data_IF_031580487303
#
_entry.id   IF_031580487303
#
_cell.length_a   1.000
_cell.length_b   1.000
_cell.length_c   1.000
_cell.angle_alpha   90.00
_cell.angle_beta   90.00
_cell.angle_gamma   90.00
#
_symmetry.space_group_name_H-M   'P 1'
#
loop_
_entity.id
_entity.type
_entity.pdbx_description
1 polymer ?
#
# COMPACT_ATOMS: atom_id res chain seq x y z
N UNK A 1 25.11 2.98 -0.79
CA UNK A 1 24.39 3.78 -1.93
C UNK A 1 24.45 4.94 -2.20
N UNK A 2 24.94 6.38 -1.88
CA UNK A 2 25.48 7.43 -1.93
C UNK A 2 26.81 7.87 -2.58
N UNK A 3 27.67 7.07 -2.64
CA UNK A 3 28.62 7.15 -4.28
C UNK A 3 27.93 6.56 -5.39
N UNK A 4 26.70 5.49 -5.31
CA UNK A 4 26.66 5.19 -6.51
C UNK A 4 25.81 6.26 -7.55
N UNK A 5 24.92 7.38 -6.67
CA UNK A 5 23.78 8.33 -6.50
C UNK A 5 24.78 9.45 -7.52
N UNK A 6 26.11 9.71 -6.36
CA UNK A 6 26.74 10.57 -6.63
C UNK A 6 27.42 10.33 -8.48
N UNK A 7 27.96 9.30 -8.75
CA UNK A 7 28.63 8.96 -9.59
C UNK A 7 27.58 9.26 -11.20
N UNK A 8 26.33 8.57 -10.93
CA UNK A 8 25.10 8.80 -11.55
C UNK A 8 24.84 10.75 -11.90
N UNK A 9 25.00 11.24 -11.16
CA UNK A 9 24.60 12.60 -10.88
C UNK A 9 25.46 13.36 -11.49
N UNK A 10 26.92 12.95 -11.69
CA UNK A 10 28.31 13.28 -12.35
C UNK A 10 27.76 12.94 -13.65
N UNK A 11 27.52 11.96 -13.79
CA UNK A 11 27.04 11.36 -15.29
C UNK A 11 26.26 12.48 -15.76
N UNK A 12 24.82 12.42 -15.41
CA UNK A 12 23.88 13.52 -15.20
C UNK A 12 24.22 14.89 -16.13
N UNK A 13 24.97 15.67 -15.34
CA UNK A 13 25.96 16.51 -15.47
C UNK A 13 27.03 16.95 -16.81
N UNK A 14 26.83 15.65 -17.07
CA UNK A 14 27.69 16.35 -18.26
C UNK A 14 26.52 16.11 -19.85
N UNK A 15 25.56 15.66 -19.75
CA UNK A 15 24.53 16.05 -20.47
C UNK A 15 23.59 17.35 -20.22
N UNK A 16 23.01 17.48 -19.01
CA UNK A 16 22.00 18.26 -18.47
C UNK A 16 22.85 19.69 -17.71
N UNK A 17 22.13 20.53 -17.93
CA UNK A 17 22.97 21.75 -17.10
C UNK A 17 21.87 22.06 -15.84
N UNK A 18 22.74 22.65 -14.70
CA UNK A 18 22.16 23.45 -13.53
C UNK A 18 20.61 23.55 -13.58
N UNK A 19 20.19 24.34 -14.15
CA UNK A 19 18.80 24.75 -14.19
C UNK A 19 17.96 23.30 -14.75
N UNK A 20 17.77 21.97 -15.03
CA UNK A 20 17.63 20.93 -15.30
C UNK A 20 17.30 20.43 -14.15
N UNK A 21 18.09 20.72 -12.71
CA UNK A 21 18.07 20.03 -11.59
C UNK A 21 16.83 20.44 -10.88
N UNK A 22 16.01 19.71 -11.01
CA UNK A 22 14.37 19.60 -10.10
C UNK A 22 14.87 19.23 -8.93
N UNK A 23 13.79 19.92 -7.76
CA UNK A 23 13.45 19.29 -6.76
C UNK A 23 13.89 18.09 -6.31
N UNK A 24 13.23 17.26 -7.28
CA UNK A 24 13.25 15.86 -6.54
C UNK A 24 14.60 14.86 -7.58
N UNK A 25 15.53 15.44 -8.33
CA UNK A 25 16.61 15.39 -8.29
C UNK A 25 17.49 15.34 -7.36
N UNK A 26 17.12 16.94 -6.82
CA UNK A 26 18.44 16.88 -5.58
C UNK A 26 17.99 16.49 -4.14
N UNK A 27 16.35 15.77 -3.73
CA UNK A 27 16.11 14.83 -2.97
C UNK A 27 16.79 13.56 -3.13
N UNK A 28 16.45 12.78 -4.49
CA UNK A 28 17.12 11.71 -4.68
C UNK A 28 18.65 11.81 -4.47
N UNK A 29 19.14 12.33 -4.64
CA UNK A 29 20.72 12.87 -4.53
C UNK A 29 21.21 12.57 -3.27
N UNK A 30 20.84 13.56 -2.93
CA UNK A 30 21.42 13.83 -1.86
C UNK A 30 20.37 13.64 -0.45
N UNK A 31 19.43 13.41 -0.20
CA UNK A 31 18.65 13.09 0.98
C UNK A 31 18.41 11.30 0.83
N UNK A 32 17.48 11.26 -0.39
CA UNK A 32 17.27 9.32 -0.60
C UNK A 32 18.11 8.65 0.66
N UNK A 33 19.44 8.43 0.34
CA UNK A 33 20.36 7.94 1.50
C UNK A 33 20.48 8.25 2.45
N UNK A 34 20.20 9.27 3.09
CA UNK A 34 19.92 9.56 4.79
C UNK A 34 18.68 9.14 5.16
N UNK A 35 17.55 9.42 4.58
CA UNK A 35 16.26 8.76 4.66
C UNK A 35 16.18 7.16 4.22
N UNK A 36 17.00 6.70 3.64
CA UNK A 36 17.09 5.27 3.31
C UNK A 36 17.81 4.49 4.95
N UNK A 37 19.10 5.13 5.29
CA UNK A 37 19.74 4.70 6.61
C UNK A 37 18.94 5.05 7.62
N UNK A 38 18.05 6.10 7.97
CA UNK A 38 17.48 6.35 9.46
C UNK A 38 15.99 5.66 9.36
N UNK A 39 15.18 5.31 8.26
CA UNK A 39 14.09 4.79 8.33
C UNK A 39 13.89 3.55 7.37
N UNK A 40 15.06 2.62 6.74
CA UNK A 40 15.13 1.40 6.31
C UNK A 40 14.54 1.56 4.88
N UNK A 41 13.05 1.59 4.64
CA UNK A 41 12.17 1.75 3.55
C UNK A 41 11.60 2.92 2.94
N UNK A 42 11.88 3.65 1.87
CA UNK A 42 11.10 4.58 1.80
C UNK A 42 9.51 4.29 0.90
N UNK A 43 9.35 3.07 0.68
CA UNK A 43 8.09 2.36 0.31
C UNK A 43 6.93 3.00 1.51
N UNK A 44 7.21 2.85 2.65
CA UNK A 44 6.42 3.13 3.73
C UNK A 44 5.65 5.09 3.81
N UNK A 45 6.45 5.72 3.38
CA UNK A 45 5.94 6.75 3.39
C UNK A 45 4.99 7.50 1.57
N UNK A 46 5.35 6.39 0.63
CA UNK A 46 4.94 6.77 -0.42
C UNK A 46 3.19 6.93 -0.52
N UNK A 47 2.74 7.78 -1.31
CA UNK A 47 1.45 8.57 -1.26
C UNK A 47 0.43 7.53 -2.28
N UNK A 48 0.96 6.71 -2.36
CA UNK A 48 0.21 5.65 -3.70
C UNK A 48 -0.95 5.41 -3.09
N UNK A 49 -1.63 4.72 -2.00
CA UNK A 49 -2.47 4.49 -1.24
C UNK A 49 -3.28 5.55 -1.15
N UNK A 50 -3.07 7.14 -1.08
CA UNK A 50 -3.92 7.34 -0.35
C UNK A 50 -4.51 8.49 -1.95
N UNK A 51 -3.40 8.01 -3.13
CA UNK A 51 -4.05 8.33 -4.44
C UNK A 51 -5.11 7.69 -4.88
N UNK A 52 -4.64 6.62 -4.90
CA UNK A 52 -6.08 5.46 -4.83
C UNK A 52 -7.55 5.71 -4.40
N UNK A 53 -7.30 5.83 -2.86
CA UNK A 53 -8.47 5.99 -2.05
C UNK A 53 -8.83 8.00 -2.52
N UNK A 54 -8.43 8.59 -2.87
CA UNK A 54 -8.95 9.49 -3.79
C UNK A 54 -9.81 9.09 -4.85
N UNK A 55 -9.19 8.42 -5.96
CA UNK A 55 -9.97 7.23 -7.01
C UNK A 55 -11.21 7.04 -7.04
N UNK A 56 -11.02 6.37 -5.69
CA UNK A 56 -12.21 5.47 -5.22
C UNK A 56 -13.31 6.66 -4.48
N UNK A 57 -12.97 7.62 -3.42
CA UNK A 57 -13.55 8.08 -2.96
C UNK A 57 -14.45 9.46 -4.76
N UNK A 58 -13.75 9.58 -5.21
CA UNK A 58 -13.82 10.25 -6.71
C UNK A 58 -15.24 9.59 -7.05
N UNK A 59 -14.89 8.00 -7.79
CA UNK A 59 -16.02 7.50 -7.69
C UNK A 59 -17.37 7.34 -6.87
N UNK A 60 -17.38 6.93 -5.52
CA UNK A 60 -18.16 7.11 -4.43
C UNK A 60 -19.30 7.96 -4.95
N UNK A 61 -18.41 9.67 -4.66
CA UNK A 61 -19.06 10.83 -5.06
C UNK A 61 -20.40 10.55 -5.77
N UNK A 62 -19.99 10.37 -7.42
CA UNK A 62 -20.51 10.72 -8.71
C UNK A 62 -21.75 9.57 -8.71
N UNK A 63 -21.10 8.50 -8.42
CA UNK A 63 -22.16 7.08 -8.79
C UNK A 63 -22.64 6.38 -7.66
N UNK A 64 -22.30 6.96 -6.03
CA UNK A 64 -23.23 6.08 -5.33
C UNK A 64 -23.63 7.32 -3.52
N UNK A 65 -23.57 8.56 -4.31
CA UNK A 65 -24.24 9.49 -3.22
C UNK A 65 -25.43 9.96 -3.91
N UNK A 66 -26.62 10.51 -3.07
CA UNK A 66 -27.27 11.37 -3.35
C UNK A 66 -27.45 12.58 -3.02
N UNK A 67 -27.11 13.63 -3.95
CA UNK A 67 -26.87 14.84 -3.68
C UNK A 67 -27.63 15.72 -3.74
N UNK A 68 -29.08 15.29 -2.92
CA UNK A 68 -30.38 15.91 -3.24
C UNK A 68 -30.44 15.87 -1.19
N UNK A 69 -29.96 15.05 -0.94
CA UNK A 69 -30.48 14.76 0.36
C UNK A 69 -29.39 14.14 1.09
N UNK A 70 -28.82 15.27 1.88
CA UNK A 70 -27.98 14.89 2.97
C UNK A 70 -26.14 15.18 2.33
N UNK A 71 -25.64 15.19 3.45
CA UNK A 71 -24.17 15.76 2.88
C UNK A 71 -23.69 14.20 1.81
N UNK A 72 -22.93 14.64 0.89
CA UNK A 72 -22.24 13.34 0.20
C UNK A 72 -21.23 12.92 0.72
N UNK A 73 -20.69 14.14 1.74
CA UNK A 73 -19.01 13.22 2.36
C UNK A 73 -19.59 12.01 3.44
N UNK A 74 -20.95 12.62 4.63
CA UNK A 74 -21.57 11.57 5.21
C UNK A 74 -22.01 10.18 4.28
N UNK A 75 -22.55 10.30 3.24
CA UNK A 75 -22.93 9.20 2.67
C UNK A 75 -21.71 8.38 2.16
N UNK A 76 -20.25 8.99 1.66
CA UNK A 76 -19.50 8.37 1.37
C UNK A 76 -18.68 7.81 2.58
N UNK A 77 -18.54 8.16 4.04
CA UNK A 77 -17.63 7.87 5.17
C UNK A 77 -18.77 6.92 5.67
N UNK A 78 -20.12 7.15 5.47
CA UNK A 78 -20.93 5.82 6.29
C UNK A 78 -20.68 4.33 5.41
N UNK A 79 -20.48 4.73 3.93
CA UNK A 79 -20.17 3.41 2.81
C UNK A 79 -18.92 3.13 3.21
N UNK A 80 -17.84 3.76 3.51
CA UNK A 80 -16.97 3.34 3.56
C UNK A 80 -16.39 2.35 5.13
N UNK A 81 -16.95 3.18 6.41
CA UNK A 81 -17.46 2.32 7.21
C UNK A 81 -17.96 1.03 7.43
N UNK A 82 -19.14 0.84 6.66
CA UNK A 82 -20.13 -0.26 6.26
C UNK A 82 -19.03 -1.71 5.26
N UNK A 83 -18.30 -1.31 4.46
CA UNK A 83 -17.10 -1.78 3.71
C UNK A 83 -16.43 -2.57 4.78
N UNK A 84 -15.34 -1.67 5.60
CA UNK A 84 -14.85 -1.72 6.09
C UNK A 84 -15.35 -3.11 7.44
N UNK A 85 -16.33 -3.02 8.04
CA UNK A 85 -16.51 -3.33 9.43
C UNK A 85 -17.13 -4.86 7.91
N UNK A 86 -17.61 -4.81 7.20
CA UNK A 86 -18.10 -6.40 6.08
C UNK A 86 -16.46 -7.37 5.80
N UNK A 87 -15.44 -6.44 5.89
CA UNK A 87 -14.35 -6.96 5.64
C UNK A 87 -13.82 -7.86 6.33
N UNK A 88 -14.14 -6.96 7.62
CA UNK A 88 -13.20 -7.39 9.29
C UNK A 88 -14.61 -8.77 9.81
N UNK A 89 -15.53 -8.46 9.57
CA UNK A 89 -16.25 -10.09 9.40
C UNK A 89 -16.05 -11.43 8.71
N UNK A 90 -15.92 -10.74 7.30
CA UNK A 90 -15.23 -11.87 6.38
C UNK A 90 -14.18 -12.33 6.71
N UNK A 91 -12.99 -11.81 7.06
CA UNK A 91 -11.71 -11.85 7.87
C UNK A 91 -12.03 -13.10 8.68
N UNK A 92 -12.64 -12.50 9.60
CA UNK A 92 -12.95 -13.42 11.03
C UNK A 92 -13.20 -14.70 10.82
N UNK A 93 -14.69 -14.62 10.01
CA UNK A 93 -15.07 -15.84 9.72
C UNK A 93 -14.30 -16.57 8.99
N UNK A 94 -13.33 -15.79 8.16
CA UNK A 94 -12.17 -16.87 7.65
C UNK A 94 -11.14 -17.48 8.17
N UNK A 95 -10.85 -16.96 9.55
CA UNK A 95 -9.98 -17.36 10.24
C UNK A 95 -10.86 -18.31 11.28
N UNK A 96 -11.94 -18.10 11.44
CA UNK A 96 -12.51 -19.38 12.53
C UNK A 96 -12.44 -20.59 11.47
N UNK A 97 -12.91 -20.37 10.58
CA UNK A 97 -13.08 -21.72 9.38
C UNK A 97 -11.75 -22.41 9.30
N UNK A 98 -10.28 -21.45 9.39
CA UNK A 98 -9.04 -22.38 9.34
C UNK A 98 -8.63 -22.91 10.89
N UNK A 99 -9.02 -22.33 11.42
CA UNK A 99 -9.00 -22.89 13.00
C UNK A 99 -9.58 -24.20 13.40
N UNK A 100 -11.16 -24.38 12.87
CA UNK A 100 -11.73 -25.83 13.00
C UNK A 100 -11.60 -26.83 11.72
N UNK A 101 -10.51 -26.79 10.46
CA UNK A 101 -10.38 -27.30 9.87
C UNK A 101 -8.84 -28.25 10.63
N UNK A 102 -8.90 -29.57 10.23
CA UNK A 102 -8.06 -30.37 10.34
C UNK A 102 -7.37 -30.36 8.86
N UNK A 103 -6.22 -30.05 8.90
CA UNK A 103 -5.00 -30.15 7.67
C UNK A 103 -5.02 -31.44 7.10
N UNK A 104 -5.44 -32.01 5.68
CA UNK A 104 -5.08 -33.43 5.21
C UNK A 104 -4.02 -33.66 5.22
N UNK A 105 -3.29 -33.06 4.88
CA UNK A 105 -1.59 -33.39 5.12
C UNK A 105 -1.14 -33.77 6.11
N UNK A 106 -0.94 -32.69 6.99
CA UNK A 106 0.14 -33.41 8.41
C UNK A 106 -0.94 -33.41 9.70
N UNK A 107 -2.63 -33.53 9.44
CA UNK A 107 -3.45 -34.07 10.12
C UNK A 107 -3.32 -32.54 11.55
N UNK A 108 -2.67 -31.50 11.64
CA UNK A 108 -2.89 -30.28 12.30
C UNK A 108 -3.87 -29.84 12.26
N UNK A 109 -4.26 -28.95 13.03
CA UNK A 109 -5.96 -27.81 13.08
C UNK A 109 -5.07 -26.70 12.55
N UNK A 110 -5.83 -25.50 12.45
CA UNK A 110 -5.69 -24.42 11.72
C UNK A 110 -4.70 -23.57 10.20
N UNK A 111 -5.43 -24.86 9.57
CA UNK A 111 -4.30 -24.61 8.05
C UNK A 111 -4.92 -25.57 7.29
N UNK A 112 -5.08 -24.82 5.85
CA UNK A 112 -5.46 -25.85 4.95
C UNK A 112 -4.12 -26.79 4.38
N UNK A 113 -4.03 -27.72 3.43
CA UNK A 113 -3.29 -28.15 2.50
C UNK A 113 -1.89 -27.42 1.76
N UNK A 114 -3.09 -26.24 1.31
CA UNK A 114 -2.16 -25.32 0.28
C UNK A 114 -1.24 -24.38 1.30
N UNK A 115 -1.70 -24.02 2.68
CA UNK A 115 -0.70 -23.60 3.44
C UNK A 115 -0.03 -24.69 4.52
N UNK A 116 -0.36 -25.48 4.38
CA UNK A 116 0.85 -26.59 4.92
C UNK A 116 2.41 -26.51 4.85
N UNK A 117 3.53 -26.45 5.90
CA UNK A 117 4.61 -26.27 5.44
C UNK A 117 5.38 -27.51 5.21
N UNK A 118 4.63 -28.61 5.55
CA UNK A 118 4.79 -29.56 5.16
C UNK A 118 4.87 -30.33 3.86
N UNK A 119 3.94 -29.43 2.92
CA UNK A 119 3.98 -29.43 1.17
C UNK A 119 4.83 -29.22 0.80
N UNK A 120 5.91 -27.99 1.22
CA UNK A 120 7.20 -27.85 0.69
C UNK A 120 8.66 -28.64 0.78
N UNK A 121 8.20 -29.71 0.97
CA UNK A 121 9.22 -30.85 1.04
C UNK A 121 8.56 -31.63 -0.03
#
# INVERSE_FOLDING_TARGET
>A
MKRRLTTWFDVFLTVYQKHHITPYIHVFVCHVPELLHEYGSICQFTQQGLEKFNDVTTKSYFRSTNHRKGSALMQIMHKQNRLETLEGEHTLSQMLKSQGMTCSVCTNRGHSSRTCKANEL
#
